data_IF_714732177954
#
_entry.id   IF_714732177954
#
_cell.length_a   1.000
_cell.length_b   1.000
_cell.length_c   1.000
_cell.angle_alpha   90.00
_cell.angle_beta   90.00
_cell.angle_gamma   90.00
#
_symmetry.space_group_name_H-M   'P 1'
#
loop_
_entity.id
_entity.type
_entity.pdbx_description
1 polymer ?
#
# COMPACT_ATOMS: atom_id res chain seq x y z
N UNK A 1 -0.69 -11.28 -36.04
CA UNK A 1 -0.78 -10.08 -35.96
C UNK A 1 -0.63 -10.28 -34.46
N UNK A 2 0.19 -9.36 -33.42
CA UNK A 2 0.07 -9.74 -31.76
C UNK A 2 -0.86 -9.49 -31.32
N UNK A 3 -1.53 -9.93 -30.73
CA UNK A 3 -2.76 -9.34 -30.17
C UNK A 3 -2.91 -9.96 -28.38
N UNK A 4 -3.61 -9.41 -27.63
CA UNK A 4 -3.36 -9.87 -26.05
C UNK A 4 -4.71 -9.06 -25.94
N UNK A 5 -5.94 -10.09 -25.00
CA UNK A 5 -7.28 -9.71 -24.14
C UNK A 5 -6.33 -9.81 -22.82
N UNK A 6 -7.37 -8.75 -22.34
CA UNK A 6 -7.17 -8.60 -20.45
C UNK A 6 -8.31 -8.54 -19.92
N UNK A 7 -8.01 -9.17 -18.33
CA UNK A 7 -9.46 -9.01 -17.55
C UNK A 7 -8.99 -8.96 -16.35
N UNK A 8 -9.38 -8.07 -15.27
CA UNK A 8 -9.25 -8.26 -14.08
C UNK A 8 -9.84 -8.63 -13.40
N UNK A 9 -10.24 -9.76 -12.00
CA UNK A 9 -11.53 -9.81 -11.21
C UNK A 9 -10.89 -10.12 -10.06
N UNK A 10 -11.34 -9.47 -8.73
CA UNK A 10 -11.97 -8.31 -9.11
C UNK A 10 -10.70 -7.02 -10.06
N UNK A 11 -11.29 -5.91 -10.44
CA UNK A 11 -10.65 -4.64 -11.09
C UNK A 11 -10.44 -3.60 -10.16
N UNK A 12 -11.50 -3.64 -8.36
CA UNK A 12 -11.29 -2.97 -7.45
C UNK A 12 -11.10 -3.77 -6.48
N UNK A 13 -10.41 -3.65 -5.35
CA UNK A 13 -10.01 -4.85 -4.09
C UNK A 13 -9.99 -3.75 -3.03
N UNK A 14 -10.54 -4.51 -1.57
CA UNK A 14 -9.83 -3.56 -0.32
C UNK A 14 -8.82 -4.35 0.23
N UNK A 15 -8.16 -3.80 0.72
CA UNK A 15 -7.12 -4.24 1.71
C UNK A 15 -6.96 -4.19 2.74
N UNK A 16 -6.63 -4.27 4.25
CA UNK A 16 -6.45 -3.71 5.77
C UNK A 16 -5.05 -3.52 5.26
N UNK A 17 -4.19 -2.41 5.83
CA UNK A 17 -2.68 -2.39 6.75
C UNK A 17 -2.03 -3.71 7.45
N UNK A 18 -1.09 -4.27 6.84
CA UNK A 18 -0.59 -5.41 7.11
C UNK A 18 -1.19 -6.85 7.14
N UNK A 19 -2.60 -6.65 6.24
CA UNK A 19 -2.96 -7.74 5.74
C UNK A 19 -2.50 -7.80 4.64
N UNK A 20 -3.42 -8.90 3.56
CA UNK A 20 -2.82 -9.34 2.05
C UNK A 20 -4.64 -9.24 1.27
N UNK A 21 -4.71 -9.07 0.46
CA UNK A 21 -5.87 -8.91 -0.63
C UNK A 21 -4.89 -9.42 -2.29
N UNK A 22 -6.07 -10.33 -3.27
CA UNK A 22 -5.53 -10.81 -4.23
C UNK A 22 -6.89 -10.48 -5.41
N UNK A 23 -6.15 -10.14 -6.38
CA UNK A 23 -6.85 -10.24 -7.42
C UNK A 23 -6.14 -10.98 -8.83
N UNK A 24 -7.25 -11.20 -9.61
CA UNK A 24 -6.50 -12.59 -10.39
C UNK A 24 -6.63 -11.67 -11.85
N UNK A 25 -5.70 -11.33 -12.51
CA UNK A 25 -5.11 -11.55 -13.83
C UNK A 25 -5.78 -12.60 -15.08
N UNK A 26 -6.53 -12.47 -16.00
CA UNK A 26 -6.74 -13.21 -16.97
C UNK A 26 -6.35 -12.30 -18.03
N UNK A 27 -5.53 -13.03 -19.00
CA UNK A 27 -4.90 -12.86 -20.22
C UNK A 27 -5.27 -14.05 -21.06
N UNK A 28 -5.34 -13.39 -22.45
CA UNK A 28 -5.33 -14.38 -23.64
C UNK A 28 -5.06 -13.71 -24.78
N UNK A 29 -4.56 -14.90 -25.06
CA UNK A 29 -2.90 -14.75 -26.66
C UNK A 29 -4.29 -14.72 -27.73
N UNK A 30 -4.88 -13.53 -27.90
CA UNK A 30 -5.60 -13.35 -29.60
C UNK A 30 -4.84 -13.45 -30.42
N UNK A 31 -3.41 -13.65 -30.39
CA UNK A 31 -2.63 -13.50 -31.58
C UNK A 31 -2.36 -15.23 -32.25
N UNK A 32 -1.61 -15.23 -33.41
CA UNK A 32 -1.64 -16.10 -34.60
C UNK A 32 -0.11 -16.92 -33.97
N UNK A 33 0.21 -16.61 -33.29
CA UNK A 33 2.22 -17.75 -32.59
C UNK A 33 1.85 -17.35 -31.09
N UNK A 34 2.59 -18.48 -30.45
CA UNK A 34 2.74 -18.72 -29.31
C UNK A 34 3.60 -17.63 -28.83
N UNK A 35 3.69 -16.97 -27.55
CA UNK A 35 4.26 -15.72 -26.99
C UNK A 35 4.55 -15.68 -25.35
N UNK A 36 5.73 -15.44 -24.88
CA UNK A 36 5.85 -15.53 -23.66
C UNK A 36 5.52 -14.14 -22.92
N UNK A 37 4.57 -14.34 -21.80
CA UNK A 37 4.21 -12.65 -21.72
C UNK A 37 4.80 -12.28 -19.83
N UNK A 38 6.05 -11.40 -19.67
CA UNK A 38 6.24 -10.79 -18.68
C UNK A 38 5.63 -10.38 -18.06
N UNK A 39 4.96 -10.29 -16.59
CA UNK A 39 4.63 -9.35 -15.88
C UNK A 39 5.51 -8.30 -14.76
N UNK A 40 5.11 -7.48 -14.84
CA UNK A 40 5.70 -6.41 -13.92
C UNK A 40 4.65 -5.55 -13.25
N UNK A 41 4.17 -5.37 -11.97
CA UNK A 41 3.69 -4.40 -10.72
C UNK A 41 4.30 -2.82 -11.34
N UNK A 42 3.15 -1.82 -11.07
CA UNK A 42 3.40 -0.80 -11.48
C UNK A 42 2.62 0.33 -11.14
N UNK A 43 3.31 1.37 -10.51
CA UNK A 43 2.65 2.31 -9.82
C UNK A 43 3.22 2.31 -8.21
N UNK A 44 2.45 3.40 -7.31
CA UNK A 44 2.97 3.47 -5.86
C UNK A 44 2.84 2.23 -5.04
N UNK A 45 1.91 1.25 -5.65
CA UNK A 45 2.00 0.19 -4.55
C UNK A 45 2.44 -1.11 -5.23
N UNK A 46 3.14 -0.92 -6.46
CA UNK A 46 4.55 -1.95 -6.64
C UNK A 46 5.48 -2.77 -5.66
N UNK A 47 5.94 -1.52 -4.81
CA UNK A 47 6.45 -2.70 -3.60
C UNK A 47 5.82 -3.74 -3.12
N UNK A 48 4.55 -3.42 -2.82
CA UNK A 48 3.48 -4.41 -1.80
C UNK A 48 2.97 -5.68 -2.74
N UNK A 49 3.25 -5.60 -4.20
CA UNK A 49 2.47 -6.04 -4.88
C UNK A 49 3.20 -7.67 -5.51
N UNK A 50 2.85 -8.87 -5.63
CA UNK A 50 3.77 -9.89 -5.97
C UNK A 50 2.68 -10.28 -6.97
N UNK A 51 3.60 -10.82 -7.97
CA UNK A 51 2.59 -11.43 -9.26
C UNK A 51 3.27 -12.62 -9.78
N UNK A 52 2.31 -13.87 -9.82
CA UNK A 52 2.74 -15.29 -9.74
C UNK A 52 1.83 -15.72 -10.84
N UNK A 53 2.46 -16.66 -11.81
CA UNK A 53 4.19 -16.42 -12.26
C UNK A 53 4.17 -15.10 -12.80
N UNK A 54 5.42 -14.95 -12.58
CA UNK A 54 6.37 -13.88 -13.15
C UNK A 54 6.21 -13.69 -14.87
N UNK A 55 6.66 -14.54 -15.13
CA UNK A 55 6.30 -15.41 -16.84
C UNK A 55 5.08 -16.21 -16.87
N UNK A 56 4.34 -16.04 -18.31
CA UNK A 56 3.32 -17.15 -18.83
C UNK A 56 3.69 -17.22 -19.76
N UNK A 57 3.59 -18.21 -20.36
CA UNK A 57 3.47 -19.21 -22.18
C UNK A 57 2.91 -19.08 -22.63
N UNK A 58 1.82 -18.79 -23.72
CA UNK A 58 0.62 -18.73 -24.13
C UNK A 58 0.20 -18.86 -25.24
N UNK A 59 -0.12 -20.37 -26.15
CA UNK A 59 -0.57 -20.57 -27.44
C UNK A 59 -1.69 -19.84 -27.57
N UNK A 60 -1.79 -19.58 -29.10
CA UNK A 60 -2.54 -18.69 -29.92
C UNK A 60 -4.37 -19.51 -29.54
N UNK A 61 -5.29 -18.36 -29.08
CA UNK A 61 -6.44 -18.58 -28.84
C UNK A 61 -6.33 -19.52 -27.07
N UNK A 62 -5.57 -19.37 -26.53
CA UNK A 62 -5.42 -19.66 -25.22
C UNK A 62 -5.40 -18.72 -24.21
N UNK A 63 -5.92 -19.01 -23.16
CA UNK A 63 -6.50 -17.91 -21.69
C UNK A 63 -5.49 -18.16 -20.90
N UNK A 64 -4.21 -17.72 -20.02
CA UNK A 64 -3.82 -17.42 -18.73
C UNK A 64 -5.05 -16.82 -18.02
N UNK A 65 -3.87 -17.16 -16.81
CA UNK A 65 -4.62 -16.69 -15.06
C UNK A 65 -3.41 -16.21 -13.98
N UNK A 66 -3.33 -15.28 -13.55
CA UNK A 66 -1.87 -14.39 -12.93
C UNK A 66 -2.85 -13.78 -11.69
N UNK A 67 -1.63 -14.09 -10.60
CA UNK A 67 -2.51 -14.03 -9.46
C UNK A 67 -1.41 -12.41 -9.21
N UNK A 68 -2.44 -11.87 -8.57
CA UNK A 68 -1.81 -10.20 -7.81
C UNK A 68 -2.00 -10.57 -6.30
N UNK A 69 -0.48 -10.43 -5.73
CA UNK A 69 -1.28 -10.80 -4.28
C UNK A 69 -0.57 -9.05 -3.44
N UNK A 70 -1.47 -8.52 -2.77
CA UNK A 70 -1.18 -7.37 -2.11
C UNK A 70 -1.03 -7.18 -1.03
N UNK A 71 0.23 -6.75 -0.55
CA UNK A 71 0.56 -6.95 0.71
C UNK A 71 1.14 -5.58 1.68
N UNK A 72 0.35 -4.42 1.55
CA UNK A 72 0.50 -3.40 2.12
C UNK A 72 1.16 -3.84 3.73
N UNK A 73 2.10 -3.10 3.83
CA UNK A 73 3.01 -3.02 5.57
C UNK A 73 1.70 -2.21 6.08
N UNK A 74 1.74 -2.70 7.14
CA UNK A 74 0.76 -1.72 8.36
C UNK A 74 1.95 -0.92 9.13
N UNK A 75 1.88 0.47 8.19
CA UNK A 75 3.53 1.78 8.43
C UNK A 75 2.20 2.65 7.64
N UNK A 76 2.77 3.93 7.75
CA UNK A 76 2.16 5.07 7.51
C UNK A 76 2.37 5.35 5.78
N UNK A 77 3.41 4.71 5.25
CA UNK A 77 3.63 4.78 3.84
C UNK A 77 2.66 3.94 3.23
N UNK A 78 1.63 3.15 4.01
CA UNK A 78 0.50 2.64 3.23
C UNK A 78 -0.77 3.14 3.39
N UNK A 79 -0.63 4.60 2.42
CA UNK A 79 -1.35 6.03 2.22
C UNK A 79 -3.05 4.95 2.13
N UNK A 80 -4.14 5.93 3.05
CA UNK A 80 -5.53 5.22 3.13
C UNK A 80 -6.65 5.62 1.61
N UNK A 81 -6.85 5.25 1.42
CA UNK A 81 -7.76 5.35 0.37
C UNK A 81 -7.77 4.93 -1.18
N UNK A 82 -8.15 5.04 -1.63
CA UNK A 82 -8.19 4.66 -3.70
C UNK A 82 -6.59 4.85 -3.89
N UNK A 83 -6.08 3.61 -3.76
CA UNK A 83 -4.54 3.39 -4.95
C UNK A 83 -4.28 3.15 -5.43
N UNK A 84 -4.38 3.62 -7.32
CA UNK A 84 -4.60 3.30 -8.55
C UNK A 84 -3.08 2.09 -8.35
N UNK A 85 -3.49 0.67 -9.21
CA UNK A 85 -2.84 0.36 -10.14
C UNK A 85 -2.40 -0.42 -11.01
N UNK A 86 -1.54 -0.77 -11.52
CA UNK A 86 -0.83 -1.13 -13.04
C UNK A 86 -0.44 -2.25 -13.18
N UNK A 87 -0.45 -3.45 -14.11
CA UNK A 87 0.76 -4.73 -14.27
C UNK A 87 0.52 -4.44 -15.54
N UNK A 88 1.94 -4.13 -15.89
CA UNK A 88 2.77 -3.99 -17.11
C UNK A 88 3.49 -5.65 -17.90
N UNK A 89 2.51 -5.88 -19.05
CA UNK A 89 2.36 -6.97 -19.90
C UNK A 89 3.61 -7.13 -20.74
N UNK A 90 5.03 -7.28 -20.86
CA UNK A 90 5.24 -7.24 -22.00
C UNK A 90 5.64 -9.02 -22.74
N UNK A 91 5.19 -8.63 -24.06
CA UNK A 91 5.35 -10.18 -24.70
C UNK A 91 6.98 -10.04 -25.42
N UNK A 92 7.54 -11.24 -25.19
CA UNK A 92 9.10 -11.22 -25.33
C UNK A 92 9.06 -11.55 -26.96
N UNK A 93 8.33 -11.88 -27.72
CA UNK A 93 8.24 -11.83 -29.12
C UNK A 93 8.22 -10.31 -29.59
N UNK A 94 7.79 -9.50 -29.36
CA UNK A 94 7.16 -8.25 -29.81
C UNK A 94 7.18 -6.96 -28.59
N UNK A 95 8.35 -6.96 -27.78
CA UNK A 95 8.77 -5.92 -26.41
C UNK A 95 7.79 -4.61 -26.67
N UNK A 96 7.56 -4.01 -28.47
CA UNK A 96 6.87 -2.88 -28.39
C UNK A 96 5.22 -2.75 -27.86
N UNK A 97 4.47 -4.14 -27.99
CA UNK A 97 3.67 -4.47 -28.05
C UNK A 97 3.34 -4.58 -26.41
N UNK A 98 3.41 -3.79 -25.77
CA UNK A 98 3.03 -3.70 -24.39
C UNK A 98 1.75 -3.36 -24.39
N UNK A 99 0.98 -4.13 -23.38
CA UNK A 99 -0.02 -3.75 -22.59
C UNK A 99 -0.22 -3.63 -21.06
N UNK A 100 -1.09 -2.86 -20.75
CA UNK A 100 -1.47 -2.49 -19.41
C UNK A 100 -2.53 -2.15 -18.53
N UNK A 101 -3.06 -3.39 -18.65
CA UNK A 101 -4.57 -3.26 -17.41
C UNK A 101 -4.39 -2.17 -16.06
N UNK A 102 -4.93 -2.01 -15.79
CA UNK A 102 -5.15 -0.99 -14.61
C UNK A 102 -6.23 -1.32 -13.57
N UNK A 103 -6.51 -1.36 -11.79
CA UNK A 103 -6.70 -1.62 -11.24
C UNK A 103 -6.82 -0.51 -10.22
N UNK A 104 -7.80 -0.65 -8.66
CA UNK A 104 -7.71 0.14 -8.03
C UNK A 104 -7.82 -0.46 -6.66
N UNK A 105 -6.75 -0.76 -5.91
CA UNK A 105 -7.01 -0.95 -4.30
C UNK A 105 -6.80 0.09 -3.87
N UNK A 106 -8.31 -0.02 -2.66
CA UNK A 106 -8.19 0.31 -1.50
C UNK A 106 -7.99 -0.21 0.03
N UNK A 107 -7.04 1.13 0.41
CA UNK A 107 -5.98 0.34 1.63
C UNK A 107 -7.11 1.32 2.57
N UNK A 108 -7.44 0.21 3.85
CA UNK A 108 -8.04 0.46 4.89
C UNK A 108 -7.18 1.72 6.05
N UNK A 109 -7.88 2.80 6.72
CA UNK A 109 -7.18 3.82 7.68
C UNK A 109 -6.75 3.23 8.59
N UNK A 110 -5.48 2.92 9.19
CA UNK A 110 -5.66 2.74 10.65
C UNK A 110 -4.88 3.65 11.37
N UNK A 111 -5.31 4.29 12.18
CA UNK A 111 -4.50 5.09 13.23
C UNK A 111 -3.81 4.57 14.58
N UNK A 112 -2.33 4.82 14.83
CA UNK A 112 -1.73 4.88 16.15
C UNK A 112 -0.90 6.24 16.23
N UNK A 113 -1.59 6.33 17.28
CA UNK A 113 -0.66 7.45 18.27
C UNK A 113 0.27 7.46 19.24
N UNK A 114 1.87 7.78 19.29
CA UNK A 114 1.87 7.66 20.39
C UNK A 114 3.23 9.00 21.16
N UNK A 115 2.65 9.45 21.94
CA UNK A 115 2.70 10.43 22.71
C UNK A 115 3.61 10.23 23.68
N UNK A 116 5.18 10.93 23.80
CA UNK A 116 6.33 10.62 24.39
C UNK A 116 6.95 12.30 25.22
N UNK A 117 7.06 12.05 26.84
CA UNK A 117 7.59 13.35 27.19
C UNK A 117 8.93 13.28 27.26
N UNK A 118 9.31 14.69 26.97
CA UNK A 118 10.88 14.45 26.66
C UNK A 118 11.11 16.07 27.46
N UNK A 119 11.84 15.45 29.15
CA UNK A 119 12.31 14.18 29.42
C UNK A 119 10.66 13.70 30.26
N UNK A 120 10.68 12.78 31.08
CA UNK A 120 9.69 11.71 31.42
C UNK A 120 9.20 12.59 32.75
N UNK A 121 10.05 13.21 33.27
CA UNK A 121 10.36 13.65 34.80
C UNK A 121 11.28 14.88 35.11
N UNK A 122 10.32 16.07 35.13
CA UNK A 122 10.93 17.49 35.22
C UNK A 122 10.77 17.81 37.47
N UNK A 123 11.91 17.56 37.68
CA UNK A 123 12.06 18.14 38.65
C UNK A 123 13.01 19.70 38.88
N UNK A 124 12.49 20.50 39.11
CA UNK A 124 12.66 21.31 39.03
C UNK A 124 12.04 22.47 39.86
N UNK A 125 12.92 23.34 40.92
CA UNK A 125 11.86 24.26 42.04
C UNK A 125 11.42 25.54 41.01
N UNK A 126 11.92 25.82 39.86
CA UNK A 126 12.41 26.89 38.62
C UNK A 126 11.86 26.43 37.36
N UNK A 127 10.69 26.20 37.20
CA UNK A 127 10.38 26.44 35.16
C UNK A 127 11.21 25.39 34.40
N UNK A 128 10.46 24.19 34.48
CA UNK A 128 11.04 23.40 33.26
C UNK A 128 10.54 23.50 32.32
N UNK A 129 10.54 23.80 31.15
CA UNK A 129 10.15 23.68 29.35
C UNK A 129 9.97 22.22 28.93
N UNK A 130 8.75 21.44 29.71
CA UNK A 130 8.73 19.83 28.97
C UNK A 130 8.65 20.09 27.42
N UNK A 131 9.00 19.13 26.69
CA UNK A 131 8.53 18.85 25.34
C UNK A 131 7.55 18.16 25.20
N UNK A 132 6.49 17.71 24.89
CA UNK A 132 5.54 16.74 24.21
C UNK A 132 5.92 16.42 23.08
N UNK A 133 6.39 15.37 22.94
CA UNK A 133 6.46 14.80 21.39
C UNK A 133 4.99 13.61 21.35
N UNK A 134 4.97 14.30 19.60
CA UNK A 134 3.50 13.34 19.29
C UNK A 134 3.80 12.85 17.70
N UNK A 135 4.23 11.44 17.98
CA UNK A 135 4.19 10.70 16.82
C UNK A 135 2.98 9.89 16.10
N UNK A 136 2.98 10.30 14.79
CA UNK A 136 1.53 9.67 14.04
C UNK A 136 2.13 8.28 13.48
N UNK A 137 2.01 7.32 14.29
CA UNK A 137 2.72 6.42 13.29
C UNK A 137 0.91 5.44 12.37
N UNK A 138 0.01 6.13 12.47
CA UNK A 138 -1.17 5.60 11.13
C UNK A 138 -1.16 6.00 10.13
N UNK A 139 -1.82 5.74 9.11
CA UNK A 139 -1.73 5.90 8.05
C UNK A 139 -2.46 6.98 7.24
N UNK A 140 -3.46 7.43 8.36
CA UNK A 140 -4.03 8.85 8.01
C UNK A 140 -3.97 10.03 9.01
N UNK A 141 -4.70 11.21 8.79
CA UNK A 141 -4.08 12.54 9.46
C UNK A 141 -5.27 12.41 10.53
N UNK A 142 -4.49 12.72 11.87
CA UNK A 142 -4.65 12.34 13.43
C UNK A 142 -4.61 13.91 13.89
N UNK A 143 -6.03 14.63 13.86
CA UNK A 143 -6.02 16.08 15.13
C UNK A 143 -5.90 14.99 17.04
N UNK A 144 -4.50 15.88 17.03
CA UNK A 144 -4.59 15.18 18.85
C UNK A 144 -4.70 16.63 19.76
N UNK A 145 -5.64 16.50 20.64
CA UNK A 145 -5.44 17.82 21.52
C UNK A 145 -4.67 17.46 23.10
N UNK A 146 -4.25 18.37 23.32
CA UNK A 146 -2.95 17.99 23.93
C UNK A 146 -3.37 18.94 25.54
N UNK A 147 -4.01 18.45 26.74
CA UNK A 147 -4.10 18.54 27.88
C UNK A 147 -2.94 18.22 29.16
N UNK A 148 -3.11 19.44 29.62
CA UNK A 148 -1.57 19.17 31.14
C UNK A 148 -2.82 19.70 32.13
N UNK A 149 -2.41 18.83 33.63
CA UNK A 149 -3.14 19.18 35.04
C UNK A 149 -1.21 19.01 36.13
N UNK A 150 -1.93 20.16 36.67
CA UNK A 150 -0.45 19.97 38.25
C UNK A 150 -1.74 19.76 39.28
N UNK A 151 -1.02 18.89 39.90
CA UNK A 151 -1.82 18.02 40.99
C UNK A 151 -0.55 18.87 42.25
N UNK A 152 0.25 19.38 42.57
CA UNK A 152 0.60 20.38 43.48
C UNK A 152 -0.01 21.34 44.40
N UNK A 153 -1.01 20.76 45.03
CA UNK A 153 -1.37 21.70 46.71
C UNK A 153 -0.19 21.83 47.08
N UNK A 154 0.59 22.84 46.99
CA UNK A 154 1.48 23.27 48.35
C UNK A 154 2.09 24.88 47.98
N UNK A 155 0.85 25.81 48.84
CA UNK A 155 0.90 26.51 48.88
C UNK A 155 1.54 27.23 50.48
N UNK A 156 2.01 27.13 50.78
CA UNK A 156 2.21 27.77 52.11
C UNK A 156 2.69 29.27 51.50
N UNK A 157 2.12 30.47 51.98
CA UNK A 157 2.28 31.62 52.17
C UNK A 157 3.30 32.21 53.55
N UNK A 158 4.05 32.18 53.54
CA UNK A 158 4.29 33.76 53.95
C UNK A 158 5.10 34.85 53.84
#
# INVERSE_FOLDING_TARGET
MAGLWTSLEPASATVDPGGSTRVRLRLRNTGDVVDEYRFEPVGEIAPWTTVEPQTLRLYPGTTGTVELTFSPPRTPDATAGPNPFAVRITPTEHPEAVTVPEGNLTITPFTEVRAELVPPTVKGRFRGRPRLAVDNLGNTKVTASVSGSDNGDQLSYD
#
